data_IF_742815699114
#
_entry.id   IF_742815699114
#
_cell.length_a   1.000
_cell.length_b   1.000
_cell.length_c   1.000
_cell.angle_alpha   90.00
_cell.angle_beta   90.00
_cell.angle_gamma   90.00
#
_symmetry.space_group_name_H-M   'P 1'
#
loop_
_entity.id
_entity.type
_entity.pdbx_description
1 polymer ?
#
# COMPACT_ATOMS: atom_id res chain seq x y z
N UNK A 1 22.71 11.13 -22.07
CA UNK A 1 23.68 10.97 -21.00
C UNK A 1 24.42 11.41 -19.97
N UNK A 2 23.88 12.68 -19.65
CA UNK A 2 23.73 12.97 -18.41
C UNK A 2 23.18 12.95 -17.13
N UNK A 3 21.57 12.86 -17.72
CA UNK A 3 20.76 12.37 -16.69
C UNK A 3 20.53 10.92 -16.22
N UNK A 4 21.28 9.97 -16.94
CA UNK A 4 21.27 8.87 -16.44
C UNK A 4 22.86 9.04 -15.73
N UNK A 5 23.95 9.11 -15.61
CA UNK A 5 24.81 9.83 -14.87
C UNK A 5 24.42 10.38 -13.08
N UNK A 6 23.59 10.99 -13.41
CA UNK A 6 22.66 11.84 -11.78
C UNK A 6 22.29 11.03 -10.73
N UNK A 7 21.66 9.99 -11.91
CA UNK A 7 20.61 9.06 -11.34
C UNK A 7 21.34 8.15 -10.57
N UNK A 8 22.01 7.68 -10.86
CA UNK A 8 23.31 6.64 -10.49
C UNK A 8 24.32 7.45 -9.10
N UNK A 9 24.75 8.17 -9.54
CA UNK A 9 25.48 9.38 -8.25
C UNK A 9 24.00 9.23 -6.90
N UNK A 10 22.14 9.72 -6.96
CA UNK A 10 21.75 9.87 -6.17
C UNK A 10 21.33 8.34 -5.84
N UNK A 11 21.32 7.34 -6.60
CA UNK A 11 21.11 5.94 -5.71
C UNK A 11 22.61 5.73 -5.08
N UNK A 12 23.74 5.97 -5.45
CA UNK A 12 24.99 5.96 -4.56
C UNK A 12 24.84 6.49 -3.00
N UNK A 13 24.36 7.65 -3.48
CA UNK A 13 24.09 8.85 -2.00
C UNK A 13 23.37 8.44 -0.65
N UNK A 14 22.26 7.11 -1.16
CA UNK A 14 21.19 7.05 -0.72
C UNK A 14 21.75 5.78 -0.28
N UNK A 15 22.89 5.01 -0.96
CA UNK A 15 22.66 3.38 -0.31
C UNK A 15 23.96 3.76 0.80
N UNK A 16 24.93 5.08 0.77
CA UNK A 16 26.19 5.08 1.87
C UNK A 16 25.21 6.04 3.65
N UNK A 17 24.31 6.02 3.30
CA UNK A 17 24.01 7.37 4.18
C UNK A 17 23.18 5.98 5.74
N UNK A 18 22.50 4.54 4.71
CA UNK A 18 21.83 3.84 5.76
C UNK A 18 22.91 2.42 5.73
N UNK A 19 23.64 2.80 6.71
CA UNK A 19 24.90 1.68 7.13
C UNK A 19 24.39 1.35 8.33
N UNK A 20 22.93 1.16 8.94
CA UNK A 20 22.41 0.22 9.98
C UNK A 20 21.79 -0.66 9.04
N UNK A 21 21.93 -1.26 8.40
CA UNK A 21 21.74 -2.44 8.42
C UNK A 21 21.05 -3.21 9.84
N UNK A 22 20.43 -3.13 10.41
CA UNK A 22 19.98 -4.19 11.37
C UNK A 22 19.48 -5.24 10.01
N UNK A 23 19.70 -6.65 10.32
CA UNK A 23 19.31 -7.73 9.62
C UNK A 23 18.12 -8.03 10.11
N UNK A 24 17.08 -7.36 9.11
CA UNK A 24 15.52 -7.87 9.64
C UNK A 24 15.20 -9.00 8.62
N UNK A 25 16.23 -10.14 9.18
CA UNK A 25 16.28 -11.53 8.21
C UNK A 25 14.66 -12.41 8.16
N UNK A 26 14.85 -12.59 7.51
CA UNK A 26 13.56 -13.72 7.41
C UNK A 26 12.62 -14.23 8.42
N UNK A 27 13.58 -14.34 9.87
CA UNK A 27 13.40 -14.62 10.89
C UNK A 27 12.26 -13.72 11.58
N UNK A 28 12.30 -12.86 11.40
CA UNK A 28 10.78 -11.82 11.67
C UNK A 28 9.28 -12.00 10.95
N UNK A 29 9.30 -13.00 9.91
CA UNK A 29 7.95 -14.09 9.03
C UNK A 29 7.62 -14.91 10.29
N UNK A 30 8.74 -15.53 10.87
CA UNK A 30 8.81 -16.64 11.48
C UNK A 30 7.83 -16.56 12.67
N UNK A 31 7.95 -14.92 13.61
CA UNK A 31 7.75 -14.29 14.61
C UNK A 31 6.23 -13.93 14.75
N UNK A 32 5.29 -14.00 13.58
CA UNK A 32 3.57 -13.41 12.89
C UNK A 32 3.36 -14.35 13.91
N UNK A 33 2.62 -14.30 15.10
CA UNK A 33 1.99 -14.89 15.62
C UNK A 33 0.90 -16.23 15.25
N UNK A 34 1.17 -17.94 15.93
CA UNK A 34 0.40 -18.68 15.12
C UNK A 34 -0.70 -18.47 14.72
N UNK A 35 -1.60 -17.70 15.81
CA UNK A 35 -2.82 -17.70 16.42
C UNK A 35 -3.68 -16.37 15.65
N UNK A 36 -2.88 -15.71 14.73
CA UNK A 36 -3.22 -14.60 13.98
C UNK A 36 -4.17 -15.05 12.97
N UNK A 37 -4.95 -14.31 12.21
CA UNK A 37 -6.22 -14.28 11.54
C UNK A 37 -5.08 -14.54 10.03
N UNK A 38 -6.18 -14.92 9.05
CA UNK A 38 -5.91 -15.03 7.96
C UNK A 38 -5.56 -13.51 7.02
N UNK A 39 -6.29 -12.53 7.67
CA UNK A 39 -5.91 -10.94 7.22
C UNK A 39 -4.92 -10.50 7.83
N UNK A 40 -4.51 -10.70 9.09
CA UNK A 40 -3.66 -10.01 9.85
C UNK A 40 -1.98 -10.45 9.33
N UNK A 41 -2.39 -11.76 8.56
CA UNK A 41 -1.42 -12.62 7.96
C UNK A 41 -0.84 -12.36 6.74
N UNK A 42 -1.90 -11.95 5.74
CA UNK A 42 -1.85 -11.21 4.51
C UNK A 42 -1.03 -10.00 4.79
N UNK A 43 -1.95 -8.82 5.79
CA UNK A 43 -1.20 -7.93 5.23
C UNK A 43 0.25 -8.03 5.80
N UNK A 44 0.71 -8.45 6.71
CA UNK A 44 2.29 -8.65 7.48
C UNK A 44 2.92 -9.27 6.22
N UNK A 45 2.50 -10.16 5.48
CA UNK A 45 3.26 -10.89 4.38
C UNK A 45 3.98 -9.97 3.08
N UNK A 46 2.89 -9.47 2.55
CA UNK A 46 2.41 -8.89 1.35
C UNK A 46 2.54 -7.33 1.12
N UNK A 47 2.97 -6.64 2.55
CA UNK A 47 3.12 -5.23 2.63
C UNK A 47 4.77 -4.38 2.11
N UNK A 48 4.27 -3.65 1.64
CA UNK A 48 5.60 -2.75 1.10
C UNK A 48 5.68 -1.18 0.74
N UNK A 49 6.42 -0.93 0.76
CA UNK A 49 6.84 0.61 0.86
C UNK A 49 6.85 0.83 -1.03
N UNK A 50 5.91 1.78 -1.09
CA UNK A 50 5.69 2.61 -2.16
C UNK A 50 6.79 4.21 -2.74
N UNK A 51 7.70 4.21 -2.95
CA UNK A 51 8.86 5.13 -3.18
C UNK A 51 8.32 6.28 -4.81
N UNK A 52 7.63 6.89 -4.39
CA UNK A 52 7.49 7.90 -5.76
C UNK A 52 8.06 9.10 -6.15
N UNK A 53 8.74 9.08 -7.34
CA UNK A 53 9.43 10.11 -7.82
C UNK A 53 9.21 10.98 -9.14
N UNK A 54 9.45 12.48 -8.44
CA UNK A 54 9.00 13.44 -9.51
C UNK A 54 10.01 14.13 -9.81
N UNK A 55 10.69 14.43 -11.02
CA UNK A 55 11.64 15.13 -11.37
C UNK A 55 11.10 16.59 -10.94
N UNK A 56 12.53 17.24 -9.95
CA UNK A 56 12.17 18.88 -9.59
C UNK A 56 11.44 18.67 -8.24
N UNK A 57 11.07 17.65 -7.82
CA UNK A 57 10.35 17.51 -6.24
C UNK A 57 11.12 16.62 -5.28
N UNK A 58 10.88 17.11 -3.76
CA UNK A 58 10.90 15.67 -3.03
C UNK A 58 9.92 14.71 -3.59
N UNK A 59 10.78 13.43 -3.22
CA UNK A 59 10.33 12.49 -3.41
C UNK A 59 8.89 11.99 -2.22
N UNK A 60 7.89 11.43 -2.67
CA UNK A 60 6.97 10.78 -1.95
C UNK A 60 7.00 9.64 -1.45
N UNK A 61 6.63 8.88 -0.37
CA UNK A 61 6.32 7.76 0.09
C UNK A 61 4.84 7.70 0.24
N UNK A 62 4.63 5.77 0.25
CA UNK A 62 2.87 5.10 0.77
C UNK A 62 3.89 3.68 1.07
N UNK A 63 2.29 3.16 0.99
CA UNK A 63 2.21 1.68 1.22
C UNK A 63 1.55 1.49 0.01
N UNK A 64 1.69 -0.05 0.06
CA UNK A 64 0.85 -0.67 -0.80
C UNK A 64 1.07 -2.64 -0.59
N UNK A 65 0.38 -3.28 -0.97
CA UNK A 65 0.45 -4.53 -0.98
C UNK A 65 0.17 -5.71 -2.40
N UNK A 66 1.36 -6.94 -2.38
CA UNK A 66 2.03 -7.50 -2.96
C UNK A 66 1.01 -9.32 -3.65
N UNK A 67 0.25 -8.67 -4.61
CA UNK A 67 -0.81 -9.96 -4.80
C UNK A 67 -0.39 -10.39 -6.04
N UNK A 68 -1.05 -11.92 -6.54
CA UNK A 68 -0.81 -12.28 -7.51
C UNK A 68 -2.01 -12.67 -7.95
N UNK A 69 -2.45 -12.98 -9.28
CA UNK A 69 -3.28 -13.48 -9.94
C UNK A 69 -2.94 -14.02 -10.95
N UNK A 70 -3.42 -15.54 -11.34
CA UNK A 70 -2.52 -16.16 -11.88
C UNK A 70 -1.11 -16.37 -12.04
N UNK A 71 -0.31 -16.04 -13.18
CA UNK A 71 0.76 -15.77 -13.32
C UNK A 71 1.32 -14.46 -13.00
N UNK A 72 0.46 -13.46 -13.21
CA UNK A 72 0.85 -12.13 -13.07
C UNK A 72 1.03 -11.50 -11.69
N UNK A 73 1.92 -10.57 -11.31
CA UNK A 73 2.47 -9.90 -10.15
C UNK A 73 1.97 -8.52 -9.86
N UNK A 74 1.70 -7.73 -8.76
CA UNK A 74 1.19 -6.61 -9.19
C UNK A 74 1.24 -5.93 -7.54
N UNK A 75 1.28 -4.55 -7.64
CA UNK A 75 1.09 -3.74 -5.94
C UNK A 75 -0.08 -3.63 -6.34
N UNK A 76 -1.02 -3.33 -4.99
CA UNK A 76 -1.91 -2.60 -5.18
C UNK A 76 -1.85 -1.62 -3.90
N UNK A 77 -1.92 -0.12 -4.33
CA UNK A 77 -2.03 1.10 -3.80
C UNK A 77 -3.10 2.35 -3.85
N UNK A 78 -2.75 3.36 -2.97
CA UNK A 78 -3.53 4.67 -3.68
C UNK A 78 -3.29 5.13 -4.74
N UNK A 79 -3.92 5.73 -5.49
CA UNK A 79 -3.66 6.59 -6.85
C UNK A 79 -2.60 7.90 -6.12
N UNK A 80 -3.25 8.69 -5.65
CA UNK A 80 -2.45 9.74 -5.24
C UNK A 80 -1.23 9.60 -4.30
N UNK A 81 -0.39 8.30 -4.18
CA UNK A 81 1.11 7.84 -4.05
C UNK A 81 1.65 7.88 -5.13
N UNK A 82 1.11 7.43 -5.94
CA UNK A 82 1.54 7.54 -7.80
C UNK A 82 1.85 8.48 -8.47
N UNK A 83 0.51 9.65 -8.46
CA UNK A 83 0.13 10.61 -9.24
C UNK A 83 1.26 11.50 -9.64
N UNK A 84 1.36 11.68 -11.07
CA UNK A 84 2.41 12.14 -11.52
C UNK A 84 4.09 11.95 -11.32
N UNK A 85 4.22 10.49 -10.74
CA UNK A 85 5.50 10.06 -11.04
C UNK A 85 6.08 9.45 -12.19
N UNK A 86 7.45 10.14 -12.20
CA UNK A 86 8.41 9.80 -13.40
C UNK A 86 8.61 8.18 -13.08
N UNK A 87 9.00 7.73 -12.15
CA UNK A 87 9.32 6.48 -11.56
C UNK A 87 9.07 6.19 -10.13
N UNK A 88 8.53 4.84 -9.66
CA UNK A 88 7.94 4.56 -8.57
C UNK A 88 8.84 3.41 -8.79
N UNK A 89 8.97 3.36 -7.08
CA UNK A 89 9.97 1.97 -6.46
C UNK A 89 9.46 1.19 -5.50
N UNK A 90 9.12 0.24 -5.34
CA UNK A 90 8.99 -0.82 -4.42
C UNK A 90 9.96 -1.29 -3.53
N UNK A 91 9.65 -1.05 -2.21
CA UNK A 91 10.34 -1.50 -1.13
C UNK A 91 10.30 -2.40 -0.13
N UNK A 92 11.10 -3.49 -0.32
CA UNK A 92 10.73 -4.55 0.30
C UNK A 92 11.31 -4.39 1.82
N UNK A 93 10.56 -5.59 2.94
CA UNK A 93 11.11 -5.28 4.01
C UNK A 93 12.90 -5.65 4.36
N UNK A 94 13.42 -5.84 3.43
CA UNK A 94 14.73 -6.23 3.71
C UNK A 94 15.48 -4.94 3.21
N UNK A 95 14.70 -4.26 2.88
CA UNK A 95 14.76 -2.49 2.19
C UNK A 95 15.60 -2.78 0.63
N UNK A 96 15.28 -3.84 0.00
CA UNK A 96 15.58 -4.19 -1.70
C UNK A 96 14.09 -3.48 -1.88
N UNK A 97 14.56 -2.92 -3.43
CA UNK A 97 13.80 -2.42 -4.29
C UNK A 97 13.25 -2.80 -5.73
N UNK A 98 12.39 -2.82 -6.47
CA UNK A 98 12.40 -3.19 -7.58
C UNK A 98 11.19 -1.93 -8.27
N UNK A 99 11.38 -1.80 -9.60
CA UNK A 99 10.62 -0.67 -10.45
C UNK A 99 9.48 -1.22 -10.41
N UNK A 100 8.57 -0.62 -10.03
CA UNK A 100 7.18 -0.19 -10.62
C UNK A 100 6.67 0.35 -11.88
N UNK A 101 5.26 -0.43 -12.61
CA UNK A 101 4.95 0.39 -13.74
C UNK A 101 3.39 0.59 -13.55
N UNK A 102 2.88 1.65 -13.48
CA UNK A 102 1.76 2.12 -13.14
C UNK A 102 1.17 1.65 -14.19
N UNK A 103 0.26 0.57 -14.07
CA UNK A 103 -0.97 0.43 -15.25
C UNK A 103 -2.02 0.36 -15.12
N UNK A 104 -2.64 0.89 -13.91
CA UNK A 104 -4.06 1.77 -13.68
C UNK A 104 -4.06 2.35 -12.97
N UNK A 105 -4.84 3.44 -12.17
CA UNK A 105 -4.77 4.39 -11.68
C UNK A 105 -5.86 4.81 -12.06
N UNK A 106 -7.26 5.13 -11.17
CA UNK A 106 -8.22 6.33 -11.07
C UNK A 106 -8.30 6.96 -9.89
N UNK A 107 -8.24 8.40 -10.47
CA UNK A 107 -8.26 9.74 -9.10
C UNK A 107 -9.51 9.54 -8.47
N UNK A 108 -10.85 9.26 -8.85
CA UNK A 108 -12.13 9.72 -8.09
C UNK A 108 -11.69 8.47 -6.98
N UNK A 109 -11.69 7.14 -7.76
CA UNK A 109 -11.99 6.26 -6.34
C UNK A 109 -10.38 6.26 -5.54
N UNK A 110 -9.22 7.06 -5.91
CA UNK A 110 -8.35 6.63 -5.39
C UNK A 110 -7.42 5.51 -5.36
N UNK A 111 -7.61 4.62 -6.37
CA UNK A 111 -7.07 3.16 -6.56
C UNK A 111 -5.74 3.02 -7.59
N UNK A 112 -4.58 2.76 -7.50
CA UNK A 112 -3.87 2.35 -8.03
C UNK A 112 -3.72 1.48 -8.37
N UNK A 113 -2.88 0.43 -9.29
CA UNK A 113 -1.77 -0.92 -9.14
C UNK A 113 -0.83 -0.74 -10.46
N UNK A 114 0.31 -1.03 -9.49
CA UNK A 114 1.78 -1.59 -10.28
C UNK A 114 1.81 -2.41 -10.67
N UNK A 115 2.29 -3.24 -12.23
CA UNK A 115 2.80 -4.49 -12.36
C UNK A 115 4.44 -4.38 -12.17
N UNK A 116 4.69 -5.12 -11.75
CA UNK A 116 6.58 -5.70 -11.42
C UNK A 116 6.73 -6.58 -12.61
N UNK A 117 7.36 -6.48 -13.20
CA UNK A 117 8.97 -6.86 -14.20
C UNK A 117 9.63 -8.26 -13.49
N UNK A 118 9.89 -8.05 -12.24
CA UNK A 118 10.53 -9.68 -11.27
C UNK A 118 9.48 -9.76 -10.10
N UNK A 119 9.68 -10.79 -9.66
CA UNK A 119 9.11 -11.05 -8.12
C UNK A 119 10.26 -10.57 -7.26
N UNK A 120 9.22 -10.01 -5.94
CA UNK A 120 9.97 -9.70 -5.07
C UNK A 120 11.03 -10.48 -4.50
N UNK A 121 12.09 -10.23 -3.27
CA UNK A 121 12.50 -11.88 -2.88
C UNK A 121 12.31 -12.49 -1.82
N UNK A 122 11.92 -10.86 -0.49
CA UNK A 122 11.49 -11.50 0.62
C UNK A 122 10.11 -11.04 0.93
N UNK A 123 9.44 -10.44 -0.13
CA UNK A 123 8.28 -9.98 0.41
C UNK A 123 6.73 -11.22 -0.20
N UNK A 124 6.24 -11.65 0.30
CA UNK A 124 5.24 -12.87 -0.71
C UNK A 124 4.11 -12.45 -1.27
N UNK A 125 3.68 -12.32 -2.55
CA UNK A 125 2.28 -12.73 -3.03
C UNK A 125 1.43 -13.11 -2.66
N UNK A 126 0.33 -12.46 -2.60
CA UNK A 126 -1.39 -13.13 -1.70
C UNK A 126 -2.18 -13.15 -2.80
N UNK A 127 -3.11 -13.89 -2.57
CA UNK A 127 -3.92 -13.94 -4.00
C UNK A 127 -4.85 -13.28 -3.54
N UNK A 128 -5.03 -12.44 -4.79
CA UNK A 128 -6.29 -11.15 -4.61
C UNK A 128 -7.95 -12.00 -4.87
N UNK A 129 -8.49 -11.40 -3.72
CA UNK A 129 -9.47 -11.98 -3.51
C UNK A 129 -10.61 -10.87 -2.62
N UNK A 130 -11.70 -10.11 -3.80
CA UNK A 130 -12.38 -8.73 -2.97
C UNK A 130 -13.62 -9.67 -1.44
N UNK A 131 -13.64 -8.68 -0.68
CA UNK A 131 -15.22 -9.08 0.16
C UNK A 131 -15.94 -8.66 -0.62
N UNK A 132 -17.00 -8.90 -0.72
CA UNK A 132 -18.75 -9.33 -1.67
C UNK A 132 -19.64 -8.63 -0.49
N UNK A 133 -19.48 -8.72 1.02
CA UNK A 133 -20.40 -9.17 1.89
C UNK A 133 -20.13 -7.25 2.47
N UNK A 134 -21.52 -7.31 3.32
CA UNK A 134 -21.75 -6.47 4.41
C UNK A 134 -20.75 -6.25 5.49
N UNK A 135 -19.41 -6.00 6.29
CA UNK A 135 -18.77 -6.31 6.75
C UNK A 135 -18.48 -5.18 7.98
N UNK A 136 -19.84 -4.25 8.22
CA UNK A 136 -20.04 -3.43 9.23
C UNK A 136 -20.07 -3.64 10.49
N UNK A 137 -19.21 -3.40 11.32
CA UNK A 137 -18.95 -3.99 12.47
C UNK A 137 -17.55 -5.36 12.22
N UNK A 138 -17.53 -5.66 11.46
CA UNK A 138 -16.42 -6.83 11.64
C UNK A 138 -14.65 -6.15 11.65
N UNK A 139 -13.85 -6.97 12.11
CA UNK A 139 -12.80 -6.64 12.30
C UNK A 139 -11.85 -6.33 10.87
N UNK A 140 -10.65 -5.34 10.59
CA UNK A 140 -10.47 -4.99 9.09
C UNK A 140 -8.82 -4.70 9.82
N UNK A 141 -7.87 -5.28 8.95
CA UNK A 141 -6.23 -5.45 9.33
C UNK A 141 -5.64 -4.82 8.24
N UNK A 142 -4.27 -4.10 8.45
CA UNK A 142 -3.85 -3.52 7.62
C UNK A 142 -2.24 -3.31 8.36
N UNK A 143 -1.41 -3.24 7.03
CA UNK A 143 0.12 -2.77 7.60
C UNK A 143 0.58 -1.99 6.70
N UNK A 144 1.53 -1.31 7.28
CA UNK A 144 1.64 0.34 6.71
C UNK A 144 3.15 1.03 7.31
N UNK A 145 3.40 1.88 6.24
CA UNK A 145 4.45 2.56 6.24
C UNK A 145 4.47 4.09 7.30
N UNK A 146 3.72 4.13 8.30
CA UNK A 146 3.89 5.48 8.19
C UNK A 146 5.39 6.24 8.60
N UNK A 147 5.60 7.63 8.35
CA UNK A 147 6.64 8.32 8.43
C UNK A 147 8.01 7.63 8.87
N UNK A 148 7.89 7.16 8.11
CA UNK A 148 9.37 6.30 8.25
C UNK A 148 9.66 4.57 9.31
N UNK A 149 8.32 4.65 9.82
CA UNK A 149 8.39 3.25 10.61
C UNK A 149 7.64 2.54 10.06
N UNK A 150 8.41 1.34 9.62
CA UNK A 150 8.38 0.09 8.76
C UNK A 150 6.98 -0.93 9.41
N UNK A 151 6.79 -1.38 8.76
CA UNK A 151 5.51 -2.50 9.28
C UNK A 151 4.68 -2.21 10.74
N UNK A 152 4.04 -1.13 10.58
CA UNK A 152 3.01 -0.55 11.11
C UNK A 152 2.14 -1.32 11.27
N UNK A 153 1.86 -1.78 12.30
CA UNK A 153 0.44 -3.52 12.12
C UNK A 153 -0.74 -2.69 13.25
N UNK A 154 -1.60 -2.63 12.18
CA UNK A 154 -3.19 -2.49 12.98
C UNK A 154 -4.11 -3.28 12.79
N UNK A 155 -5.06 -2.81 13.49
CA UNK A 155 -6.86 -4.01 13.72
C UNK A 155 -7.15 -2.69 14.02
N UNK A 156 -8.28 -2.85 13.39
CA UNK A 156 -9.69 -1.51 13.70
C UNK A 156 -10.80 -2.51 12.85
N UNK A 157 -12.10 -1.34 12.97
CA UNK A 157 -13.35 -2.09 12.69
C UNK A 157 -13.98 -1.72 11.36
N UNK A 158 -14.59 -2.06 10.44
CA UNK A 158 -15.08 -1.09 9.15
C UNK A 158 -16.37 -1.13 10.40
N UNK A 159 -16.86 0.67 10.18
CA UNK A 159 -17.58 1.42 10.67
C UNK A 159 -18.47 1.59 9.93
N UNK A 160 -18.83 1.56 8.36
CA UNK A 160 -19.70 2.10 7.88
C UNK A 160 -18.78 2.60 6.40
N UNK A 161 -20.16 3.39 5.72
CA UNK A 161 -19.69 4.44 4.52
C UNK A 161 -19.87 5.45 5.26
N UNK A 162 -19.16 7.05 4.56
CA UNK A 162 -19.06 7.95 3.86
C UNK A 162 -18.96 8.39 2.79
N UNK A 163 -19.96 8.92 2.00
CA UNK A 163 -20.05 9.27 0.53
C UNK A 163 -19.62 7.85 0.09
N UNK A 164 -18.90 7.97 -1.48
CA UNK A 164 -18.68 6.76 -2.05
C UNK A 164 -17.30 6.02 -1.07
N UNK A 165 -16.95 6.32 -0.08
CA UNK A 165 -15.90 5.75 0.89
C UNK A 165 -15.98 4.95 2.10
N UNK A 166 -15.27 3.68 2.01
CA UNK A 166 -15.17 3.08 3.11
C UNK A 166 -14.70 4.25 4.12
N UNK A 167 -15.84 3.80 5.71
CA UNK A 167 -15.65 4.60 6.72
C UNK A 167 -14.11 3.58 7.92
N UNK A 168 -13.60 3.56 8.56
CA UNK A 168 -12.88 2.59 8.99
C UNK A 168 -12.26 2.83 10.34
N UNK A 169 -12.51 2.76 11.08
CA UNK A 169 -11.77 2.69 12.71
C UNK A 169 -10.74 2.14 12.81
N UNK A 170 -9.21 2.86 12.09
CA UNK A 170 -8.14 2.44 12.63
C UNK A 170 -7.00 3.79 12.28
N UNK A 171 -5.80 4.12 13.09
CA UNK A 171 -5.02 4.90 12.91
C UNK A 171 -4.68 5.11 11.33
N UNK A 172 -4.47 6.48 10.75
CA UNK A 172 -4.57 6.88 9.31
C UNK A 172 -3.04 7.91 9.62
N UNK A 173 -2.13 7.31 9.05
CA UNK A 173 -0.73 8.73 9.26
C UNK A 173 -0.35 8.36 8.09
N UNK A 174 0.62 10.29 7.63
CA UNK A 174 1.34 10.18 6.88
C UNK A 174 2.42 9.15 6.25
N UNK A 175 1.88 8.46 4.96
CA UNK A 175 2.70 7.06 4.91
C UNK A 175 2.06 5.62 4.55
N UNK A 176 0.86 5.77 5.52
CA UNK A 176 0.09 4.41 5.76
C UNK A 176 -1.10 4.98 4.34
N UNK A 177 -0.81 5.50 3.41
CA UNK A 177 -1.87 5.39 2.44
C UNK A 177 -1.45 4.91 1.48
N UNK A 178 -2.56 3.70 0.41
CA UNK A 178 -2.12 3.03 -0.25
C UNK A 178 -2.35 1.52 0.29
N UNK A 179 -2.30 1.58 2.11
CA UNK A 179 -1.82 0.23 2.59
C UNK A 179 -3.59 -0.78 2.38
N UNK A 180 -3.61 -1.94 1.81
CA UNK A 180 -4.85 -2.61 1.83
C UNK A 180 -5.18 -2.89 3.16
N UNK A 181 -6.48 -3.21 3.45
CA UNK A 181 -7.63 -3.17 4.33
C UNK A 181 -8.09 -4.95 4.46
N UNK A 182 -7.22 -5.20 4.78
CA UNK A 182 -7.71 -7.19 4.76
C UNK A 182 -9.28 -7.38 5.64
N UNK A 183 -10.28 -8.16 5.78
CA UNK A 183 -11.22 -8.63 6.59
C UNK A 183 -9.99 -9.87 7.51
N UNK A 184 -10.97 -10.75 8.15
CA UNK A 184 -10.56 -12.37 8.97
C UNK A 184 -9.90 -12.82 8.18
N UNK A 185 -11.00 -13.32 6.88
CA UNK A 185 -10.42 -14.25 6.06
C UNK A 185 -9.81 -13.63 4.90
N UNK A 186 -8.94 -12.85 4.99
CA UNK A 186 -7.68 -12.26 4.22
C UNK A 186 -8.07 -11.91 2.56
N UNK A 187 -9.46 -11.41 2.83
CA UNK A 187 -10.04 -10.83 1.40
C UNK A 187 -9.83 -9.37 1.63
N UNK A 188 -9.28 -8.75 0.15
CA UNK A 188 -9.25 -7.00 0.46
C UNK A 188 -10.92 -6.67 0.36
N UNK A 189 -10.73 -5.82 1.77
CA UNK A 189 -12.05 -4.64 2.23
C UNK A 189 -11.89 -3.30 1.04
N UNK A 190 -10.53 -2.64 1.05
CA UNK A 190 -10.57 -1.50 0.64
C UNK A 190 -9.05 -0.91 0.59
N UNK A 191 -8.47 -0.13 0.31
CA UNK A 191 -6.87 0.87 0.32
C UNK A 191 -7.60 1.60 1.09
N UNK A 192 -6.64 2.26 2.01
CA UNK A 192 -6.62 2.99 2.90
C UNK A 192 -5.73 4.47 1.63
N UNK A 193 -6.95 5.85 1.94
CA UNK A 193 -6.81 6.84 0.97
C UNK A 193 -6.62 7.94 1.85
N UNK A 194 -6.98 8.41 2.94
CA UNK A 194 -7.69 10.01 3.65
C UNK A 194 -7.23 9.44 5.09
N UNK A 195 -7.16 10.57 5.61
CA UNK A 195 -7.55 10.90 7.55
C UNK A 195 -8.89 11.57 7.44
N UNK A 196 -9.90 11.43 7.57
CA UNK A 196 -11.01 12.43 8.13
C UNK A 196 -10.29 13.80 9.14
N UNK A 197 -10.63 14.82 8.45
CA UNK A 197 -10.32 16.26 9.00
C UNK A 197 -11.49 16.91 9.13
N UNK A 198 -11.67 17.58 10.24
CA UNK A 198 -12.76 18.20 10.24
C UNK A 198 -12.03 20.02 10.33
N UNK A 199 -12.57 20.69 10.55
CA UNK A 199 -12.26 22.44 10.23
C UNK A 199 -13.00 22.78 11.96
N UNK A 200 -12.46 22.70 12.76
CA UNK A 200 -13.03 23.47 14.33
C UNK A 200 -12.96 25.39 13.65
N UNK A 201 -14.08 25.84 14.24
CA UNK A 201 -14.00 27.41 14.64
C UNK A 201 -13.56 28.03 13.22
N UNK A 202 -14.11 27.29 12.16
CA UNK A 202 -13.39 28.15 10.45
C UNK A 202 -11.97 28.31 10.47
N UNK A 203 -10.46 27.82 10.96
CA UNK A 203 -9.62 28.17 11.01
C UNK A 203 -8.22 26.68 11.17
N UNK A 204 -9.04 25.87 12.29
CA UNK A 204 -8.06 25.25 12.55
C UNK A 204 -8.83 23.46 11.89
N UNK A 205 -7.90 22.67 11.45
CA UNK A 205 -7.87 21.30 10.58
C UNK A 205 -7.76 20.65 11.83
N UNK A 206 -8.83 20.01 12.19
CA UNK A 206 -7.93 18.57 13.45
C UNK A 206 -8.31 17.12 12.47
N UNK A 207 -7.57 16.55 12.37
CA UNK A 207 -7.30 15.21 11.76
C UNK A 207 -7.87 14.65 13.11
N UNK A 208 -9.13 13.69 12.80
CA UNK A 208 -9.53 12.57 13.57
C UNK A 208 -8.88 11.10 13.02
N UNK A 209 -7.68 11.33 14.03
CA UNK A 209 -6.77 10.05 12.94
C UNK A 209 -7.24 8.63 12.81
N UNK A 210 -8.33 8.06 13.99
CA UNK A 210 -9.03 7.15 14.23
C UNK A 210 -9.85 6.81 13.27
N UNK A 211 -10.35 7.94 12.14
CA UNK A 211 -11.76 8.22 11.55
C UNK A 211 -10.89 8.11 9.55
N UNK A 212 -10.18 6.49 9.46
CA UNK A 212 -9.69 6.95 8.45
C UNK A 212 -10.37 6.55 7.36
N UNK A 213 -10.59 7.09 5.60
CA UNK A 213 -11.36 6.90 4.78
C UNK A 213 -10.14 5.85 3.82
N UNK A 214 -11.00 4.93 3.27
CA UNK A 214 -10.96 3.89 2.36
C UNK A 214 -11.04 3.93 0.74
N UNK A 215 -10.44 3.40 -0.14
CA UNK A 215 -11.70 3.47 -1.26
C UNK A 215 -11.75 2.23 -1.61
N UNK A 216 -12.94 2.12 -1.35
CA UNK A 216 -13.78 0.60 -1.67
C UNK A 216 -13.23 -0.09 -3.01
N UNK A 217 -12.88 -1.33 -3.35
CA UNK A 217 -12.07 -2.14 -3.90
C UNK A 217 -13.29 -3.21 -4.73
N UNK A 218 -14.80 -3.30 -4.12
CA UNK A 218 -15.49 -4.05 -4.58
C UNK A 218 -15.68 -4.30 -6.32
N UNK A 219 -15.41 -2.94 -6.96
CA UNK A 219 -15.27 -2.44 -8.36
C UNK A 219 -14.44 -3.27 -9.33
N UNK A 220 -12.93 -3.53 -8.13
CA UNK A 220 -11.77 -4.01 -9.19
C UNK A 220 -12.26 -5.56 -9.00
N UNK A 221 -13.52 -6.02 -9.50
CA UNK A 221 -13.69 -7.59 -9.89
C UNK A 221 -12.54 -8.16 -10.74
N UNK A 222 -12.87 -9.26 -10.98
CA UNK A 222 -11.84 -9.65 -12.26
C UNK A 222 -11.84 -9.67 -13.67
N UNK A 223 -12.88 -8.76 -13.66
CA UNK A 223 -12.89 -8.36 -15.13
C UNK A 223 -12.35 -7.30 -15.22
N UNK A 224 -11.65 -5.94 -14.58
CA UNK A 224 -10.83 -5.04 -14.65
C UNK A 224 -9.24 -5.64 -14.24
N UNK A 225 -8.91 -6.44 -13.66
CA UNK A 225 -8.10 -6.94 -13.68
C UNK A 225 -7.41 -8.12 -14.40
N UNK A 226 -8.51 -8.40 -15.09
CA UNK A 226 -8.61 -9.54 -15.94
C UNK A 226 -8.02 -8.32 -17.41
N UNK A 227 -8.45 -7.23 -17.44
CA UNK A 227 -8.42 -6.17 -18.38
C UNK A 227 -6.56 -5.57 -18.05
N UNK A 228 -6.20 -5.33 -17.29
CA UNK A 228 -5.04 -4.72 -16.73
C UNK A 228 -4.17 -6.00 -17.07
N UNK A 229 -4.85 -7.16 -17.07
CA UNK A 229 -3.47 -8.13 -17.38
C UNK A 229 -2.87 -8.63 -18.80
N UNK A 230 -4.42 -8.25 -19.42
CA UNK A 230 -4.33 -8.51 -21.01
C UNK A 230 -3.72 -7.09 -21.79
N UNK A 231 -3.09 -6.03 -21.07
CA UNK A 231 -2.56 -5.19 -21.73
C UNK A 231 -1.32 -5.00 -21.42
N UNK A 232 -0.72 -6.20 -20.62
CA UNK A 232 0.20 -6.51 -20.22
C UNK A 232 1.26 -7.40 -20.76
N UNK A 233 0.69 -7.77 -21.94
CA UNK A 233 0.73 -8.98 -22.52
C UNK A 233 1.39 -7.95 -24.07
#
# INVERSE_FOLDING_TARGET
>A
MKLKLLFLALMMFLSTSFTHTTEWSDEYIRDVNPFSNIGMKNAIRSSVQIHSFVVGKPFSFGSGNYFRLGKHRFILTAAHVVDKADSVLVVERSMDGVIGTVVYQNDKTDVAILRLDQNLKHTKPIYYRTAHENLMGESVYYVGHPAGVTFFVEEGIFSGYHAERLLVNVYGYPGSSGSVLFDDDGRVVGVLSAVKAEVIAGMIPVYLSQLTLAADTSYLDDIIIGQILRDGE
#
